data_IF_610219589711
#
_entry.id   IF_610219589711
#
_cell.length_a   1.000
_cell.length_b   1.000
_cell.length_c   1.000
_cell.angle_alpha   90.00
_cell.angle_beta   90.00
_cell.angle_gamma   90.00
#
_symmetry.space_group_name_H-M   'P 1'
#
loop_
_entity.id
_entity.type
_entity.pdbx_description
1 polymer ?
#
# COMPACT_ATOMS: atom_id res chain seq x y z
N UNK A 1 6.35 -7.92 -23.21
CA UNK A 1 6.99 -8.27 -22.68
C UNK A 1 8.17 -7.58 -21.98
N UNK A 2 8.74 -7.55 -20.42
CA UNK A 2 9.58 -6.64 -20.46
C UNK A 2 10.99 -7.71 -20.83
N UNK A 3 11.76 -7.15 -21.62
CA UNK A 3 13.11 -7.74 -21.66
C UNK A 3 14.36 -7.12 -21.24
N UNK A 4 15.89 -8.03 -21.43
CA UNK A 4 17.05 -7.71 -21.34
C UNK A 4 17.28 -6.17 -21.69
N UNK A 5 17.01 -6.00 -23.08
CA UNK A 5 17.26 -4.74 -23.96
C UNK A 5 16.77 -3.59 -22.93
N UNK A 6 15.44 -3.45 -22.87
CA UNK A 6 14.60 -2.56 -22.60
C UNK A 6 15.04 -1.87 -20.97
N UNK A 7 15.67 -3.07 -20.04
CA UNK A 7 16.43 -3.12 -18.82
C UNK A 7 17.72 -2.36 -18.72
N UNK A 8 18.53 -3.05 -20.40
CA UNK A 8 19.49 -2.18 -20.54
C UNK A 8 19.21 -0.39 -20.71
N UNK A 9 18.09 -0.47 -22.25
CA UNK A 9 18.13 1.00 -22.52
C UNK A 9 17.99 1.80 -21.55
N UNK A 10 16.88 1.68 -20.53
CA UNK A 10 16.78 2.35 -18.97
C UNK A 10 18.03 2.45 -18.67
N UNK A 11 18.90 1.46 -18.19
CA UNK A 11 20.08 1.91 -17.10
C UNK A 11 21.21 2.57 -17.80
N UNK A 12 21.18 3.15 -19.17
CA UNK A 12 22.27 3.87 -19.90
C UNK A 12 21.17 5.20 -19.81
N UNK A 13 20.07 5.43 -20.39
CA UNK A 13 19.53 6.54 -20.10
C UNK A 13 19.62 6.84 -18.41
N UNK A 14 19.47 6.31 -17.52
CA UNK A 14 19.17 6.88 -15.85
C UNK A 14 20.37 6.54 -15.61
N UNK A 15 21.92 6.26 -16.07
CA UNK A 15 22.77 5.55 -14.92
C UNK A 15 23.33 6.47 -13.89
N UNK A 16 23.23 7.73 -13.75
CA UNK A 16 23.15 8.72 -12.56
C UNK A 16 22.68 8.34 -12.18
N UNK A 17 21.13 8.19 -12.44
CA UNK A 17 20.04 8.13 -10.90
C UNK A 17 20.08 6.82 -10.49
N UNK A 18 20.80 5.84 -10.55
CA UNK A 18 20.98 4.54 -10.21
C UNK A 18 21.43 4.59 -8.88
N UNK A 19 22.51 5.21 -8.67
CA UNK A 19 23.12 5.31 -7.36
C UNK A 19 22.86 6.97 -6.85
N UNK A 20 21.84 7.60 -6.96
CA UNK A 20 21.22 8.25 -6.12
C UNK A 20 20.67 7.92 -4.53
N UNK A 21 21.01 8.99 -3.68
CA UNK A 21 20.15 8.22 -2.61
C UNK A 21 19.23 9.11 -2.08
N UNK A 22 17.92 8.10 -2.15
CA UNK A 22 16.48 8.93 -1.50
C UNK A 22 16.58 9.50 0.14
N UNK A 23 15.64 10.54 0.04
CA UNK A 23 15.38 11.16 1.35
C UNK A 23 14.99 10.15 1.84
N UNK A 24 15.29 9.65 3.23
CA UNK A 24 14.85 8.87 4.00
C UNK A 24 13.57 9.44 5.18
N UNK A 25 13.13 9.13 5.82
CA UNK A 25 11.94 9.29 6.79
C UNK A 25 11.19 8.02 7.36
N UNK A 26 10.42 8.99 8.41
CA UNK A 26 10.23 7.91 9.78
C UNK A 26 8.46 7.99 9.35
N UNK A 27 7.88 7.12 9.16
CA UNK A 27 6.76 7.13 9.43
C UNK A 27 6.27 6.17 10.97
N UNK A 28 4.70 6.64 11.39
CA UNK A 28 5.32 6.15 13.35
C UNK A 28 6.28 6.24 13.72
N UNK A 29 6.93 5.51 14.57
CA UNK A 29 8.18 5.01 15.15
C UNK A 29 9.16 4.34 14.05
N UNK A 30 9.07 3.69 13.08
CA UNK A 30 10.14 3.40 12.41
C UNK A 30 10.90 4.12 10.91
N UNK A 31 11.80 4.41 10.96
CA UNK A 31 12.59 5.10 10.62
C UNK A 31 12.94 3.92 9.37
N UNK A 32 12.80 4.60 7.48
CA UNK A 32 13.22 3.65 6.57
C UNK A 32 14.35 4.06 5.90
N UNK A 33 15.41 3.34 6.27
CA UNK A 33 16.68 3.54 5.64
C UNK A 33 16.43 3.08 4.09
N UNK A 34 16.15 3.66 2.87
CA UNK A 34 16.11 3.46 2.01
C UNK A 34 16.84 2.94 0.65
N UNK A 35 18.27 3.70 1.35
CA UNK A 35 19.64 3.56 0.80
C UNK A 35 19.96 2.76 1.31
N UNK A 36 20.04 1.85 2.51
CA UNK A 36 20.76 0.70 3.03
C UNK A 36 19.80 -1.15 3.18
N UNK A 37 18.63 -0.74 3.30
CA UNK A 37 17.45 -2.02 3.32
C UNK A 37 16.18 -1.42 2.55
N UNK A 38 15.63 -2.38 2.08
CA UNK A 38 14.42 -1.91 1.21
C UNK A 38 13.50 -2.21 2.28
N UNK A 39 12.24 -1.53 1.94
CA UNK A 39 11.06 -1.66 2.95
C UNK A 39 10.17 -2.40 1.34
N UNK A 40 8.80 -2.82 2.17
CA UNK A 40 8.04 -3.97 1.80
C UNK A 40 6.44 -3.18 2.16
N UNK A 41 5.89 -3.10 1.30
CA UNK A 41 4.78 -2.45 1.24
C UNK A 41 3.42 -3.46 0.70
N UNK A 42 2.87 -3.93 1.67
CA UNK A 42 1.54 -4.90 1.41
C UNK A 42 0.30 -4.56 0.82
N UNK A 43 0.10 -4.35 -0.04
CA UNK A 43 -1.72 -4.37 -0.86
C UNK A 43 -2.20 -4.48 -0.55
N UNK A 44 -3.67 -3.82 0.37
CA UNK A 44 -4.89 -4.24 0.22
C UNK A 44 -5.93 -3.58 -0.82
N UNK A 45 -6.54 -3.76 -1.41
CA UNK A 45 -7.46 -3.26 -2.45
C UNK A 45 -9.14 -3.73 -1.78
N UNK A 46 -9.79 -2.32 -1.35
CA UNK A 46 -11.01 -2.23 -1.30
C UNK A 46 -12.24 -2.24 -2.35
N UNK A 47 -11.20 -2.09 -3.57
CA UNK A 47 -12.75 -1.79 -5.01
C UNK A 47 -12.33 -2.87 -5.84
N UNK A 48 -13.89 -3.81 -5.65
CA UNK A 48 -14.17 -4.31 -6.73
C UNK A 48 -12.93 -4.48 -8.44
N UNK A 49 -13.37 -3.69 -8.34
CA UNK A 49 -13.11 -3.14 -9.63
C UNK A 49 -11.17 -2.64 -10.18
N UNK A 50 -10.90 -3.58 -8.72
CA UNK A 50 -9.12 -3.55 -8.93
C UNK A 50 -8.82 -4.33 -10.32
N UNK A 51 -7.64 -3.69 -11.28
CA UNK A 51 -7.63 -5.00 -11.74
C UNK A 51 -6.99 -6.19 -11.71
N UNK A 52 -6.62 -6.49 -10.21
CA UNK A 52 -6.24 -7.70 -9.47
C UNK A 52 -6.95 -7.99 -8.99
N UNK A 53 -7.42 -9.48 -9.08
CA UNK A 53 -8.83 -9.67 -8.01
C UNK A 53 -8.18 -10.72 -6.89
N UNK A 54 -7.26 -11.22 -6.86
CA UNK A 54 -7.06 -11.89 -5.89
C UNK A 54 -6.27 -10.69 -4.54
N UNK A 55 -6.49 -9.44 -4.61
CA UNK A 55 -6.10 -8.31 -3.55
C UNK A 55 -7.25 -7.59 -3.36
N UNK A 56 -8.29 -7.89 -3.54
CA UNK A 56 -9.57 -7.40 -3.33
C UNK A 56 -9.77 -7.92 -1.73
N UNK A 57 -10.76 -7.20 -1.23
CA UNK A 57 -11.16 -7.32 -0.36
C UNK A 57 -12.30 -6.60 0.30
N UNK A 58 -13.63 -7.13 -0.01
CA UNK A 58 -14.79 -6.56 -0.17
C UNK A 58 -15.58 -6.18 1.23
N UNK A 59 -14.79 -6.66 2.34
CA UNK A 59 -15.11 -6.14 3.82
C UNK A 59 -14.43 -6.07 4.68
N UNK A 60 -14.32 -5.36 5.31
CA UNK A 60 -13.25 -5.29 6.83
C UNK A 60 -12.57 -6.17 7.18
N UNK A 61 -13.51 -7.43 7.67
CA UNK A 61 -13.04 -8.24 8.51
C UNK A 61 -11.77 -8.85 6.81
N UNK A 62 -12.27 -8.89 5.67
CA UNK A 62 -11.02 -9.65 4.75
C UNK A 62 -10.14 -8.71 4.34
N UNK A 63 -10.28 -7.45 4.55
CA UNK A 63 -8.96 -6.83 4.55
C UNK A 63 -8.07 -6.81 5.68
N UNK A 64 -8.72 -6.79 7.28
CA UNK A 64 -7.92 -7.43 7.99
C UNK A 64 -7.43 -8.15 8.26
N UNK A 65 -7.84 -9.58 8.15
CA UNK A 65 -7.23 -10.91 7.65
C UNK A 65 -5.89 -10.75 6.78
N UNK A 66 -6.10 -10.00 5.13
CA UNK A 66 -5.06 -9.90 4.98
C UNK A 66 -3.50 -8.80 5.32
N UNK A 67 -4.18 -7.81 5.78
CA UNK A 67 -2.88 -7.30 6.05
C UNK A 67 -2.53 -8.07 7.43
N UNK A 68 -3.20 -8.38 7.78
CA UNK A 68 -2.48 -9.56 9.06
C UNK A 68 -1.63 -10.64 8.47
N UNK A 69 -1.85 -11.10 7.29
CA UNK A 69 -0.93 -12.34 6.66
C UNK A 69 0.15 -11.34 6.05
N UNK A 70 0.13 -10.14 5.12
CA UNK A 70 1.08 -9.50 4.79
C UNK A 70 2.24 -9.34 5.98
N UNK A 71 1.66 -8.78 7.04
CA UNK A 71 2.90 -8.26 8.10
C UNK A 71 3.74 -9.53 7.99
N UNK A 72 2.63 -10.37 8.35
CA UNK A 72 3.60 -12.19 8.44
C UNK A 72 4.64 -12.28 7.59
N UNK A 73 3.94 -12.14 6.54
CA UNK A 73 5.00 -12.06 5.10
C UNK A 73 6.12 -11.50 5.43
N UNK A 74 6.12 -10.60 6.07
CA UNK A 74 7.37 -9.37 6.14
C UNK A 74 7.35 -7.98 5.24
N UNK A 75 6.10 -7.70 5.60
CA UNK A 75 5.57 -6.63 5.03
C UNK A 75 5.53 -5.25 6.25
N UNK A 76 6.29 -4.19 5.74
CA UNK A 76 6.57 -3.32 6.71
C UNK A 76 5.63 -2.42 6.99
N UNK A 77 4.42 -2.22 5.88
CA UNK A 77 3.17 -1.19 6.30
C UNK A 77 2.71 -2.07 5.46
N UNK A 78 1.35 -1.82 4.95
CA UNK A 78 0.23 -2.27 4.41
C UNK A 78 -0.49 -0.97 3.83
N UNK A 79 -0.79 -0.63 2.84
CA UNK A 79 -1.34 0.02 1.82
C UNK A 79 -3.09 -0.30 1.75
N UNK A 80 -3.90 0.60 2.32
CA UNK A 80 -5.29 -0.18 1.93
C UNK A 80 -5.92 1.25 1.03
N UNK A 81 -5.81 0.69 -0.24
CA UNK A 81 -6.36 1.41 -1.26
C UNK A 81 -7.78 1.42 -1.61
N UNK A 82 -8.97 2.09 -1.45
CA UNK A 82 -10.26 2.46 -1.65
C UNK A 82 -10.40 3.31 -3.03
N UNK A 83 -9.53 3.43 -3.76
CA UNK A 83 -9.85 3.59 -4.55
C UNK A 83 -8.86 3.07 -5.55
N UNK A 84 -10.08 2.62 -6.88
CA UNK A 84 -9.01 1.93 -8.29
C UNK A 84 -8.59 3.43 -8.94
N UNK A 85 -7.78 3.15 -10.03
CA UNK A 85 -6.67 3.91 -11.00
C UNK A 85 -8.00 3.72 -12.11
N UNK A 86 -8.94 3.00 -12.11
CA UNK A 86 -9.92 2.78 -13.64
C UNK A 86 -10.73 4.33 -13.62
N UNK A 87 -10.77 4.45 -14.93
CA UNK A 87 -11.48 5.76 -15.06
C UNK A 87 -12.86 5.56 -14.65
N UNK A 88 -13.37 4.81 -14.29
CA UNK A 88 -14.47 4.02 -13.94
C UNK A 88 -15.58 3.00 -12.79
N UNK A 89 -14.22 3.39 -11.84
CA UNK A 89 -14.25 2.80 -10.45
C UNK A 89 -15.26 2.59 -9.54
N UNK A 90 -15.97 2.16 -9.17
CA UNK A 90 -17.11 2.25 -8.05
C UNK A 90 -16.35 2.98 -6.60
N UNK A 91 -16.23 4.27 -6.92
CA UNK A 91 -15.75 4.55 -4.87
C UNK A 91 -16.28 4.01 -3.67
N UNK A 92 -15.87 3.60 -3.26
CA UNK A 92 -16.59 3.61 -1.92
C UNK A 92 -16.89 4.96 -1.10
N UNK A 93 -17.79 5.10 -0.71
CA UNK A 93 -18.52 6.28 0.33
C UNK A 93 -18.09 6.49 1.53
N UNK A 94 -17.41 7.83 1.53
CA UNK A 94 -16.61 7.75 2.74
C UNK A 94 -16.89 7.47 4.13
N UNK A 95 -18.27 7.49 4.13
CA UNK A 95 -19.17 7.43 5.24
C UNK A 95 -19.40 5.73 5.81
N UNK A 96 -19.51 4.91 4.73
CA UNK A 96 -19.26 3.59 4.29
C UNK A 96 -17.46 2.95 5.19
N UNK A 97 -16.23 3.95 4.10
CA UNK A 97 -15.46 3.44 4.91
C UNK A 97 -14.70 4.28 6.38
N UNK A 98 -15.36 5.22 7.15
CA UNK A 98 -15.09 5.53 8.30
C UNK A 98 -15.76 4.35 8.97
N UNK A 99 -17.12 3.83 8.66
CA UNK A 99 -17.74 2.84 9.29
C UNK A 99 -17.12 1.82 9.50
N UNK A 100 -16.59 1.24 8.50
CA UNK A 100 -15.94 -0.87 8.40
C UNK A 100 -14.40 -0.41 7.97
N UNK A 101 -13.87 0.26 7.78
CA UNK A 101 -12.38 0.57 7.46
C UNK A 101 -11.47 1.15 8.35
N UNK A 102 -11.99 2.30 9.23
CA UNK A 102 -11.18 3.20 10.14
C UNK A 102 -11.62 2.55 11.17
N UNK A 103 -10.80 1.45 11.75
CA UNK A 103 -11.36 1.40 13.44
C UNK A 103 -10.61 2.40 14.27
N UNK A 104 -11.55 2.59 15.49
CA UNK A 104 -11.28 3.18 16.37
C UNK A 104 -9.58 2.68 17.09
N UNK A 105 -8.96 1.73 16.86
CA UNK A 105 -7.70 0.70 17.35
C UNK A 105 -7.24 -0.20 16.38
N UNK A 106 -5.81 0.18 15.68
CA UNK A 106 -5.70 -0.91 14.67
C UNK A 106 -5.37 -1.90 14.81
N UNK A 107 -5.60 -3.32 14.24
CA UNK A 107 -5.02 -4.21 14.85
C UNK A 107 -3.85 -4.83 15.19
N UNK A 108 -3.76 -5.61 15.80
CA UNK A 108 -2.58 -5.76 16.07
C UNK A 108 -2.34 -7.71 16.15
N UNK A 109 -1.23 -8.10 16.12
CA UNK A 109 -0.49 -9.22 15.52
C UNK A 109 0.48 -9.60 16.24
N UNK A 110 0.54 -10.61 17.23
CA UNK A 110 2.06 -11.47 18.27
C UNK A 110 1.87 -9.83 19.01
N UNK A 111 1.32 -9.25 19.45
CA UNK A 111 1.66 -7.74 20.00
C UNK A 111 2.29 -6.88 19.58
N UNK A 112 2.70 -6.82 18.31
CA UNK A 112 2.81 -5.81 17.04
C UNK A 112 1.73 -5.21 16.52
N UNK A 113 1.98 -3.89 16.43
CA UNK A 113 0.76 -3.08 15.69
C UNK A 113 1.26 -2.72 14.73
N UNK A 114 0.36 -3.25 13.29
CA UNK A 114 0.13 -3.45 11.73
C UNK A 114 0.18 -1.74 11.74
N UNK A 115 1.12 -0.94 10.65
CA UNK A 115 1.09 -0.28 9.96
C UNK A 115 0.45 0.23 8.84
N UNK A 116 -1.27 0.74 8.85
CA UNK A 116 -1.88 0.99 8.06
C UNK A 116 -1.52 2.14 7.67
N UNK A 117 -0.99 2.30 6.34
CA UNK A 117 -1.39 3.93 5.18
C UNK A 117 -2.32 3.44 4.69
N UNK A 118 -3.58 4.63 5.13
CA UNK A 118 -4.99 4.63 4.28
C UNK A 118 -4.96 5.67 3.57
N UNK A 119 -5.27 5.61 2.41
CA UNK A 119 -5.52 6.65 1.50
C UNK A 119 -6.80 7.02 1.49
N UNK A 120 -7.04 8.04 2.18
CA UNK A 120 -7.97 9.03 2.27
C UNK A 120 -8.40 9.67 0.49
N UNK A 121 -9.39 9.63 -0.07
CA UNK A 121 -10.01 10.15 -1.13
C UNK A 121 -9.77 11.66 -1.12
N UNK A 122 -8.57 12.69 -1.93
CA UNK A 122 -8.53 13.77 -1.64
C UNK A 122 -10.18 14.96 -1.67
N UNK A 123 -11.15 14.41 -2.19
CA UNK A 123 -12.63 15.15 -2.92
C UNK A 123 -13.69 14.74 -1.58
N UNK A 124 -13.11 14.10 -0.68
CA UNK A 124 -14.00 14.15 0.43
C UNK A 124 -14.60 15.41 1.35
N UNK A 125 -13.79 16.54 0.75
CA UNK A 125 -14.67 17.66 1.18
C UNK A 125 -14.44 17.90 2.85
N UNK A 126 -13.68 18.90 3.41
CA UNK A 126 -13.26 19.50 4.60
C UNK A 126 -14.41 20.95 4.27
#
# INVERSE_FOLDING_TARGET
MLTIEHLYEINEQYKDSLNVKVEEFTIGNKHLNFNSQKAILGVVNLSSDSWYRESVCLSSEQAIRRGIMLTAQGADFVDIGAESTLPHAERISEKLFDTEFCPPIPPILGGKRIYLLVKVPQNWGI
#
